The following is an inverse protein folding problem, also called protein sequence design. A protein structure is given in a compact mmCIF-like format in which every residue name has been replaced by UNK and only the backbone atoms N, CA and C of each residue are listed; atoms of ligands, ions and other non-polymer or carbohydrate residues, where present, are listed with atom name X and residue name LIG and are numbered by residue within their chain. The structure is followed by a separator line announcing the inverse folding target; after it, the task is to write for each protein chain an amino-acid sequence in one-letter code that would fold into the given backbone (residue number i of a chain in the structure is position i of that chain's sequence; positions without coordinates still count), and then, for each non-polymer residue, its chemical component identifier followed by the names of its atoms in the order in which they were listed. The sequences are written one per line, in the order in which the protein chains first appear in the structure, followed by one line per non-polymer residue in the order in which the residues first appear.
data_IF_603452424937
#
_entry.id   IF_603452424937
#
_cell.length_a   1.000
_cell.length_b   1.000
_cell.length_c   1.000
_cell.angle_alpha   90.00
_cell.angle_beta   90.00
_cell.angle_gamma   90.00
#
_symmetry.space_group_name_H-M   'P 1'
#
loop_
_entity.id
_entity.type
_entity.pdbx_description
1 polymer ?
#
# COMPACT_ATOMS: atom_id res chain seq x y z
N UNK A 1 -42.10 26.96 -62.38
CA UNK A 1 -40.87 26.12 -62.07
C UNK A 1 -40.56 26.19 -60.46
N UNK A 2 -40.85 25.44 -59.92
CA UNK A 2 -41.18 25.30 -58.18
C UNK A 2 -39.25 24.61 -58.12
N UNK A 3 -38.74 25.15 -57.71
CA UNK A 3 -37.00 25.08 -57.07
C UNK A 3 -37.36 23.73 -55.99
N UNK A 4 -36.84 22.59 -56.13
CA UNK A 4 -37.00 21.91 -54.51
C UNK A 4 -35.88 22.26 -54.17
N UNK A 5 -35.64 22.70 -52.62
CA UNK A 5 -34.81 22.54 -51.82
C UNK A 5 -34.46 21.66 -51.30
N UNK A 6 -33.87 20.35 -51.37
CA UNK A 6 -32.99 19.40 -50.34
C UNK A 6 -32.08 19.87 -49.50
N UNK A 7 -32.81 19.68 -48.05
CA UNK A 7 -32.05 20.07 -46.90
C UNK A 7 -31.27 18.50 -46.58
N UNK A 8 -30.21 18.25 -46.89
CA UNK A 8 -29.14 17.16 -46.17
C UNK A 8 -28.79 17.25 -44.88
N UNK A 9 -29.75 17.00 -44.07
CA UNK A 9 -29.12 16.91 -42.31
C UNK A 9 -28.38 15.85 -42.47
N UNK A 10 -26.94 16.40 -42.47
CA UNK A 10 -25.96 15.65 -41.65
C UNK A 10 -26.18 15.13 -40.29
N UNK A 11 -25.98 13.83 -40.02
CA UNK A 11 -26.42 13.50 -38.38
C UNK A 11 -25.48 13.34 -38.30
N UNK A 12 -24.30 13.88 -37.65
CA UNK A 12 -23.44 13.54 -37.25
C UNK A 12 -23.46 12.59 -35.49
N UNK A 13 -23.12 11.74 -36.26
CA UNK A 13 -23.50 11.06 -34.60
C UNK A 13 -21.44 11.16 -33.89
N UNK A 14 -21.42 11.84 -32.98
CA UNK A 14 -20.59 11.72 -32.42
C UNK A 14 -20.18 10.40 -31.11
N UNK A 15 -19.53 9.66 -31.83
CA UNK A 15 -19.39 8.22 -30.89
C UNK A 15 -18.41 8.79 -30.07
N UNK A 16 -18.70 9.11 -29.15
CA UNK A 16 -18.23 8.91 -27.58
C UNK A 16 -17.35 8.01 -27.57
N UNK A 17 -16.41 7.81 -27.87
CA UNK A 17 -15.49 6.73 -27.40
C UNK A 17 -14.63 7.37 -25.93
N UNK A 18 -15.30 6.77 -24.99
CA UNK A 18 -15.09 6.63 -23.64
C UNK A 18 -13.75 5.76 -24.04
N UNK A 19 -12.43 6.31 -23.56
CA UNK A 19 -11.12 5.85 -23.53
C UNK A 19 -11.38 5.41 -22.27
N UNK A 20 -11.71 3.86 -22.36
CA UNK A 20 -11.43 3.09 -20.50
C UNK A 20 -10.00 3.59 -20.51
N UNK A 21 -10.18 4.30 -19.21
CA UNK A 21 -8.80 4.96 -18.78
C UNK A 21 -8.40 3.79 -17.88
N UNK A 22 -7.28 2.54 -18.43
CA UNK A 22 -6.54 1.79 -17.79
C UNK A 22 -5.86 2.55 -16.76
N UNK A 23 -5.66 2.19 -15.43
CA UNK A 23 -5.26 3.25 -15.11
C UNK A 23 -3.50 2.05 -15.00
N UNK A 24 -2.64 2.56 -15.54
CA UNK A 24 -1.05 2.26 -15.87
C UNK A 24 -0.55 2.47 -14.28
N UNK A 25 0.62 1.71 -14.03
CA UNK A 25 0.94 1.42 -13.09
C UNK A 25 0.55 1.68 -11.12
N UNK A 26 -0.38 0.33 -11.44
CA UNK A 26 -0.77 -0.08 -9.95
C UNK A 26 0.45 -1.27 -9.34
N UNK A 27 0.93 -0.78 -8.33
CA UNK A 27 1.96 -1.93 -7.89
C UNK A 27 1.71 -2.44 -6.58
N UNK A 28 2.36 -3.44 -6.06
CA UNK A 28 1.93 -4.03 -4.58
C UNK A 28 0.47 -4.30 -4.37
N UNK A 29 0.17 -5.33 -5.48
CA UNK A 29 -1.38 -5.92 -5.27
C UNK A 29 -1.64 -6.89 -3.81
N UNK A 30 -2.25 -6.24 -3.08
CA UNK A 30 -2.77 -8.16 -1.49
C UNK A 30 -3.81 -7.98 -2.06
N UNK A 31 -4.59 -9.39 -1.96
CA UNK A 31 -5.57 -9.71 -1.77
C UNK A 31 -6.24 -9.60 0.00
N UNK A 32 -7.41 -9.49 0.49
CA UNK A 32 -7.73 -9.64 1.34
C UNK A 32 -8.30 -11.03 2.08
N UNK A 33 -7.96 -11.67 2.92
CA UNK A 33 -7.84 -12.56 3.63
C UNK A 33 -9.26 -13.66 3.25
N UNK A 34 -10.19 -12.45 3.22
CA UNK A 34 -11.73 -12.77 2.90
C UNK A 34 -11.56 -13.23 1.47
N UNK A 35 -10.61 -12.81 1.09
CA UNK A 35 -11.08 -13.19 -0.62
C UNK A 35 -11.89 -11.93 -1.51
N UNK A 36 -12.27 -10.46 -1.43
CA UNK A 36 -13.60 -9.42 -1.50
C UNK A 36 -12.75 -8.66 -1.51
N UNK A 37 -11.43 -8.35 -1.58
CA UNK A 37 -10.83 -6.87 -1.79
C UNK A 37 -9.71 -6.67 -2.19
N UNK A 38 -9.36 -5.57 -3.01
CA UNK A 38 -7.56 -6.12 -3.50
C UNK A 38 -7.18 -4.94 -3.02
N UNK A 39 -6.12 -4.48 -1.70
CA UNK A 39 -5.46 -3.10 -1.67
C UNK A 39 -4.29 -3.13 -2.50
N UNK A 40 -3.79 -1.58 -3.27
CA UNK A 40 -2.62 -1.36 -4.10
C UNK A 40 -2.20 -0.41 -3.80
N UNK A 41 -0.72 -0.04 -4.46
CA UNK A 41 -0.81 1.29 -4.55
C UNK A 41 -1.26 2.30 -5.84
N UNK A 42 -0.97 3.31 -5.97
CA UNK A 42 -1.30 4.23 -7.48
C UNK A 42 -0.94 5.72 -6.92
N UNK A 43 -0.59 6.09 -7.74
CA UNK A 43 0.03 7.31 -8.06
C UNK A 43 0.44 8.20 -6.38
N UNK A 44 0.78 7.31 -5.30
CA UNK A 44 1.81 7.33 -3.92
C UNK A 44 0.61 6.93 -3.02
N UNK A 45 -0.86 6.54 -3.49
CA UNK A 45 -1.16 6.34 -2.59
C UNK A 45 -1.65 4.67 -2.28
N UNK A 46 -2.50 4.53 -1.49
CA UNK A 46 -3.23 3.64 -1.01
C UNK A 46 -4.52 3.64 -1.75
N UNK A 47 -5.44 2.66 -2.40
CA UNK A 47 -6.45 2.30 -3.12
C UNK A 47 -6.80 0.56 -2.94
N UNK A 48 -8.28 0.81 -2.66
CA UNK A 48 -8.82 -0.83 -2.47
C UNK A 48 -10.15 -0.96 -3.86
N UNK A 49 -10.45 -2.19 -3.93
CA UNK A 49 -11.06 -2.37 -5.28
C UNK A 49 -11.37 -3.75 -4.64
N UNK A 50 -13.60 -4.27 -5.38
CA UNK A 50 -13.91 -5.39 -5.42
C UNK A 50 -12.91 -6.12 -6.05
N UNK A 51 -12.77 -7.65 -5.82
CA UNK A 51 -11.92 -8.37 -6.65
C UNK A 51 -13.15 -8.79 -7.77
N UNK A 52 -14.59 -8.48 -7.78
CA UNK A 52 -15.26 -8.34 -9.23
C UNK A 52 -14.96 -7.48 -9.62
N UNK A 53 -14.16 -6.03 -9.57
CA UNK A 53 -13.82 -4.74 -10.33
C UNK A 53 -15.12 -4.05 -9.75
N UNK A 54 -15.07 -2.50 -10.24
CA UNK A 54 -15.73 -1.43 -10.34
C UNK A 54 -14.88 -0.23 -10.05
N UNK A 55 -15.37 0.68 -9.04
CA UNK A 55 -15.02 1.67 -8.71
C UNK A 55 -13.86 1.21 -7.42
N UNK A 56 -12.82 2.37 -7.91
CA UNK A 56 -11.57 1.78 -6.76
C UNK A 56 -11.30 2.98 -5.82
N UNK A 57 -11.22 2.65 -4.64
CA UNK A 57 -11.58 3.68 -3.11
C UNK A 57 -10.34 4.34 -2.61
N UNK A 58 -10.05 5.35 -2.66
CA UNK A 58 -8.71 5.96 -2.49
C UNK A 58 -8.78 5.62 -0.78
N UNK A 59 -7.77 5.14 0.01
CA UNK A 59 -7.56 4.90 1.19
C UNK A 59 -6.66 6.07 2.26
N UNK A 60 -5.46 6.54 1.69
CA UNK A 60 -5.13 7.33 1.46
C UNK A 60 -4.63 8.67 0.63
N UNK A 61 -4.26 9.45 1.00
CA UNK A 61 -4.23 10.87 0.70
C UNK A 61 -3.18 12.20 0.88
N UNK A 62 -1.84 11.74 1.09
CA UNK A 62 -1.01 12.31 1.69
C UNK A 62 -0.13 12.40 0.50
N UNK A 63 0.73 13.64 0.36
CA UNK A 63 1.45 13.87 -0.27
C UNK A 63 2.92 13.00 -0.52
N UNK A 64 3.11 11.99 0.69
CA UNK A 64 4.18 10.99 1.19
C UNK A 64 3.92 9.74 -0.42
N UNK A 65 5.02 8.86 -0.49
CA UNK A 65 4.76 7.70 -0.88
C UNK A 65 4.12 6.56 -0.04
N UNK A 66 2.89 6.43 -0.05
CA UNK A 66 2.35 4.80 0.38
C UNK A 66 2.88 3.38 -0.49
N UNK A 67 3.15 2.84 0.05
CA UNK A 67 3.27 1.47 -0.32
C UNK A 67 3.79 -0.42 0.21
N UNK A 68 2.99 -0.84 -0.41
CA UNK A 68 3.77 -2.42 0.33
C UNK A 68 2.32 -2.47 1.33
N UNK A 69 1.40 -2.56 0.59
CA UNK A 69 -0.46 -3.06 2.02
C UNK A 69 -0.16 -4.51 2.07
N UNK A 70 0.11 -4.61 3.43
CA UNK A 70 -0.23 -5.93 3.91
C UNK A 70 -1.72 -5.80 4.44
N UNK A 71 -2.70 -7.19 4.52
CA UNK A 71 -3.55 -7.19 5.48
C UNK A 71 -3.56 -8.20 6.69
N UNK A 72 -4.53 -7.67 7.40
CA UNK A 72 -4.32 -8.64 8.79
C UNK A 72 -5.57 -9.35 8.60
N UNK A 73 -5.38 -10.29 8.99
CA UNK A 73 -6.31 -12.07 9.02
C UNK A 73 -7.60 -11.73 9.28
N UNK A 74 -8.33 -10.97 9.96
CA UNK A 74 -9.44 -10.27 9.80
C UNK A 74 -9.88 -9.43 8.69
N UNK A 75 -9.03 -9.05 7.93
CA UNK A 75 -9.18 -8.23 6.93
C UNK A 75 -9.46 -6.96 7.41
N UNK A 76 -9.56 -6.21 8.31
CA UNK A 76 -10.08 -4.93 8.71
C UNK A 76 -8.89 -4.21 8.71
N UNK A 77 -7.62 -4.37 8.76
CA UNK A 77 -6.82 -3.35 9.05
C UNK A 77 -5.74 -3.58 7.57
N UNK A 78 -5.08 -2.39 7.46
CA UNK A 78 -3.83 -2.55 6.08
C UNK A 78 -3.03 -1.97 6.91
N UNK A 79 -1.52 -2.92 6.83
CA UNK A 79 -0.32 -2.22 7.29
C UNK A 79 0.35 -1.70 5.81
N UNK A 80 0.91 -0.60 5.72
CA UNK A 80 1.59 -0.06 4.79
C UNK A 80 3.09 0.52 5.40
N UNK A 81 4.04 0.89 4.50
CA UNK A 81 4.87 0.97 4.12
C UNK A 81 4.83 2.90 3.48
N UNK A 82 5.35 4.26 4.58
CA UNK A 82 5.17 5.48 4.28
C UNK A 82 6.30 6.06 4.61
N UNK A 83 7.03 7.29 3.89
CA UNK A 83 8.03 7.83 3.83
C UNK A 83 7.07 9.58 4.64
N UNK A 84 6.49 9.43 5.00
CA UNK A 84 5.77 10.79 5.19
C UNK A 84 6.39 11.38 7.02
N UNK A 85 7.07 10.64 7.33
CA UNK A 85 7.71 11.85 8.68
C UNK A 85 9.90 11.12 7.86
N UNK A 86 9.67 10.87 7.00
CA UNK A 86 11.14 11.10 6.26
C UNK A 86 11.59 9.96 5.72
N UNK A 87 11.78 8.89 6.57
CA UNK A 87 11.95 7.27 6.51
C UNK A 87 11.27 6.84 6.25
N UNK A 88 11.33 5.48 5.58
CA UNK A 88 10.43 4.43 5.27
C UNK A 88 9.94 3.76 6.45
N UNK A 89 8.76 4.47 7.05
CA UNK A 89 8.26 3.53 8.46
C UNK A 89 7.06 3.02 8.17
N UNK A 90 6.60 1.82 9.02
CA UNK A 90 5.22 1.37 8.98
C UNK A 90 4.22 2.10 9.67
N UNK A 91 3.01 1.77 8.86
CA UNK A 91 1.81 2.58 9.28
C UNK A 91 1.11 1.38 9.36
N UNK A 92 -0.30 1.89 9.98
CA UNK A 92 -1.19 0.74 9.96
C UNK A 92 -2.72 1.94 9.50
N UNK A 93 -3.50 1.58 8.82
CA UNK A 93 -4.76 2.13 8.56
C UNK A 93 -6.16 1.10 8.64
N UNK A 94 -7.06 1.42 8.73
CA UNK A 94 -8.48 0.49 8.63
C UNK A 94 -8.33 0.40 7.61
N UNK A 95 -9.35 -0.84 7.11
CA UNK A 95 -9.61 -1.08 5.57
C UNK A 95 -10.46 -0.10 5.15
N UNK A 96 -11.13 0.28 5.56
CA UNK A 96 -12.10 1.71 5.29
C UNK A 96 -11.67 2.63 5.08
N UNK A 97 -9.89 2.78 5.27
CA UNK A 97 -9.60 4.60 5.23
C UNK A 97 -9.66 4.62 6.26
N UNK A 98 -9.21 5.99 6.56
CA UNK A 98 -9.19 6.90 7.89
C UNK A 98 -7.79 7.61 7.98
N UNK A 99 -6.76 7.95 9.04
CA UNK A 99 -6.31 8.41 9.57
C UNK A 99 -5.25 6.85 10.22
N UNK A 100 -4.45 6.92 8.84
CA UNK A 100 -3.21 6.00 9.16
C UNK A 100 -2.34 6.52 10.95
N UNK A 101 -1.99 5.32 11.41
CA UNK A 101 -1.46 5.11 13.05
C UNK A 101 0.35 4.78 12.36
N UNK A 102 0.86 6.06 13.09
CA UNK A 102 2.61 5.06 12.43
C UNK A 102 2.79 3.93 13.84
N UNK A 103 3.97 3.10 13.58
CA UNK A 103 3.78 1.94 14.29
C UNK A 103 5.61 1.99 14.71
N UNK A 104 6.71 2.15 13.34
CA UNK A 104 7.53 2.10 13.89
C UNK A 104 8.05 3.53 13.50
N UNK A 105 9.52 3.74 14.20
CA UNK A 105 9.84 5.19 13.62
C UNK A 105 11.69 5.14 14.07
N UNK A 106 11.90 4.35 13.41
CA UNK A 106 13.73 4.24 12.73
C UNK A 106 14.30 5.14 11.65
N UNK A 107 15.52 5.24 11.64
CA UNK A 107 15.43 6.30 10.57
C UNK A 107 16.52 5.62 9.38
N UNK A 108 16.11 4.16 9.52
CA UNK A 108 16.58 3.16 8.34
C UNK A 108 14.83 2.70 7.57
N UNK A 109 15.17 1.92 6.32
CA UNK A 109 13.89 1.63 5.82
C UNK A 109 12.85 0.47 6.54
N UNK A 110 11.87 0.41 6.78
CA UNK A 110 11.02 -0.69 7.27
C UNK A 110 10.39 -0.93 5.85
N UNK A 111 10.07 -2.34 5.77
CA UNK A 111 9.15 -3.08 4.95
C UNK A 111 8.24 -4.13 5.48
N UNK A 112 7.05 -3.92 5.60
CA UNK A 112 5.89 -4.91 6.09
C UNK A 112 5.88 -6.18 5.07
N UNK A 113 5.92 -6.95 5.94
CA UNK A 113 5.71 -8.51 5.34
C UNK A 113 4.12 -8.95 5.26
N UNK A 114 3.87 -9.06 6.71
CA UNK A 114 2.44 -9.71 7.22
C UNK A 114 2.17 -9.38 8.46
N UNK A 115 1.05 -9.79 8.84
CA UNK A 115 0.19 -9.96 10.23
C UNK A 115 0.50 -11.13 10.67
N UNK A 116 1.07 -11.03 11.71
CA UNK A 116 1.17 -12.18 12.90
C UNK A 116 0.11 -12.41 12.87
N UNK A 117 -1.02 -11.74 14.06
CA UNK A 117 -2.13 -11.81 14.17
C UNK A 117 -3.05 -10.54 13.95
N UNK A 118 -4.08 -10.04 14.93
CA UNK A 118 -4.67 -9.11 14.24
C UNK A 118 -4.64 -7.66 15.05
N UNK A 119 -3.58 -7.51 15.67
CA UNK A 119 -2.58 -6.79 16.56
C UNK A 119 -1.27 -6.54 15.95
N UNK A 120 -0.58 -7.66 15.54
CA UNK A 120 0.63 -7.28 15.49
C UNK A 120 1.16 -7.06 13.67
N UNK A 121 2.36 -6.55 13.44
CA UNK A 121 2.89 -6.82 12.02
C UNK A 121 4.04 -6.82 12.23
N UNK A 122 4.34 -7.82 11.18
CA UNK A 122 5.89 -8.29 10.78
C UNK A 122 6.53 -7.66 9.66
N UNK A 123 8.00 -7.25 10.26
CA UNK A 123 8.33 -6.13 8.94
C UNK A 123 9.86 -6.45 8.82
N UNK A 124 10.40 -6.29 7.86
CA UNK A 124 11.61 -6.17 7.91
C UNK A 124 12.67 -4.83 7.66
N UNK A 125 13.70 -5.20 8.47
CA UNK A 125 14.26 -3.86 8.80
C UNK A 125 15.92 -4.15 9.22
N UNK A 126 16.85 -3.46 8.57
CA UNK A 126 18.50 -3.53 8.63
C UNK A 126 18.74 -2.46 10.06
N UNK A 127 18.15 -3.05 11.14
CA UNK A 127 18.76 -1.74 11.95
C UNK A 127 20.09 -2.88 13.13
N UNK A 128 20.82 -1.90 13.54
CA UNK A 128 21.98 -2.38 14.21
C UNK A 128 21.95 -2.24 15.59
N UNK A 129 21.72 -3.48 16.35
CA UNK A 129 20.95 -3.95 17.19
C UNK A 129 22.26 -3.75 18.42
N UNK A 130 23.44 -3.50 17.94
CA UNK A 130 24.50 -3.49 18.94
C UNK A 130 25.35 -2.49 18.37
N UNK A 131 26.63 -1.59 19.56
CA UNK A 131 27.80 -0.81 19.27
C UNK A 131 28.59 -1.55 18.37
N UNK A 132 29.08 -3.10 18.68
CA UNK A 132 29.44 -3.93 17.91
C UNK A 132 29.07 -3.76 15.99
N UNK A 133 28.54 -3.84 15.98
CA UNK A 133 27.38 -3.88 14.70
C UNK A 133 28.00 -2.47 13.75
N UNK A 134 28.50 -1.28 14.47
CA UNK A 134 29.10 0.05 13.88
C UNK A 134 30.11 -0.44 13.97
N UNK A 135 31.29 -1.12 14.41
CA UNK A 135 32.59 -1.69 14.07
C UNK A 135 32.88 -1.80 12.88
N UNK A 136 32.28 -2.77 12.48
CA UNK A 136 31.97 -4.10 11.40
C UNK A 136 31.07 -3.62 10.30
N UNK A 137 30.95 -2.05 9.97
CA UNK A 137 30.23 -1.53 9.03
C UNK A 137 29.77 -2.67 7.93
N UNK A 138 29.05 -2.27 7.22
CA UNK A 138 28.15 -2.77 5.97
C UNK A 138 27.46 -4.22 5.33
N UNK A 139 27.43 -5.10 6.32
CA UNK A 139 26.73 -5.99 6.52
C UNK A 139 25.07 -6.41 7.42
N UNK A 140 24.90 -4.72 7.21
CA UNK A 140 23.57 -5.08 8.21
C UNK A 140 22.33 -6.36 7.35
N UNK A 141 22.09 -7.80 7.65
CA UNK A 141 21.38 -8.26 7.05
C UNK A 141 20.09 -8.00 7.48
N UNK A 142 18.77 -7.67 6.65
CA UNK A 142 17.26 -7.36 6.98
C UNK A 142 16.96 -8.49 8.04
N UNK A 143 16.75 -8.32 9.03
CA UNK A 143 15.73 -9.25 10.12
C UNK A 143 14.66 -9.02 10.27
N UNK A 144 13.81 -9.62 10.74
CA UNK A 144 12.27 -9.54 10.99
C UNK A 144 11.90 -9.26 12.63
N UNK A 145 10.86 -8.02 12.52
CA UNK A 145 10.67 -7.63 13.91
C UNK A 145 9.14 -7.80 13.97
N UNK A 146 8.92 -7.87 15.12
CA UNK A 146 7.32 -7.74 15.35
C UNK A 146 6.78 -6.06 16.42
N UNK A 147 5.55 -5.73 15.27
CA UNK A 147 5.18 -4.50 16.40
C UNK A 147 3.76 -4.27 16.31
N UNK A 148 3.04 -3.82 17.64
CA UNK A 148 1.59 -3.73 17.61
C UNK A 148 1.37 -2.99 17.26
N UNK A 149 0.48 -2.94 16.46
CA UNK A 149 -1.11 -2.26 16.03
C UNK A 149 -1.16 -0.84 16.63
N UNK A 150 -0.90 -0.93 17.76
CA UNK A 150 -1.06 0.50 19.24
C UNK A 150 0.61 1.14 19.03
N UNK A 151 1.30 0.90 18.23
CA UNK A 151 2.87 1.14 17.88
C UNK A 151 3.55 0.57 19.41
N UNK A 152 4.88 1.05 19.76
CA UNK A 152 5.40 0.66 20.71
C UNK A 152 7.01 -0.01 20.37
N UNK A 153 7.48 -0.48 21.51
CA UNK A 153 8.98 -0.91 20.81
C UNK A 153 8.69 -2.14 20.51
N UNK A 154 9.05 -2.31 19.36
CA UNK A 154 9.47 -3.59 18.20
C UNK A 154 10.55 -4.52 18.76
N UNK A 155 10.34 -6.02 18.74
CA UNK A 155 10.57 -6.93 19.13
C UNK A 155 11.58 -7.94 17.72
N UNK A 156 12.64 -8.75 18.57
CA UNK A 156 13.23 -9.11 17.20
C UNK A 156 12.21 -10.54 17.28
N UNK A 157 11.90 -10.60 15.80
CA UNK A 157 11.13 -11.87 15.42
C UNK A 157 11.44 -13.33 15.19
N UNK A 158 12.85 -12.95 14.35
CA UNK A 158 14.08 -14.21 14.06
C UNK A 158 14.88 -14.06 14.15
N UNK A 159 15.95 -14.50 14.43
CA UNK A 159 17.66 -14.92 14.38
C UNK A 159 17.32 -15.93 13.72
N UNK A 160 18.08 -15.85 11.92
CA UNK A 160 18.58 -16.84 10.98
C UNK A 160 19.82 -16.89 12.09
N UNK A 161 19.56 -18.25 12.96
CA UNK A 161 21.27 -19.30 13.16
C UNK A 161 21.19 -19.83 12.29
N UNK A 162 22.34 -19.63 11.58
CA UNK A 162 23.15 -20.71 10.07
C UNK A 162 23.79 -21.29 11.43
N UNK A 163 23.11 -22.59 11.47
CA UNK A 163 24.00 -23.91 11.86
C UNK A 163 25.10 -24.25 10.79
#
# INVERSE_FOLDING_TARGET
MKKLIFSVALLSAALSASAEDHPLWMRYPAISPDGTTIAFAYKGDLYSVSVNGGEARQLTTHAAFDSHPVWSPDSKKIAFQSNREGSLDIFVIDAKGGVPTRLTTNSGSETPIAFADNDHVLYSASLQPTAQSIIFGDNTFPQIYKVSTKGGRPELFSTLTME
#
